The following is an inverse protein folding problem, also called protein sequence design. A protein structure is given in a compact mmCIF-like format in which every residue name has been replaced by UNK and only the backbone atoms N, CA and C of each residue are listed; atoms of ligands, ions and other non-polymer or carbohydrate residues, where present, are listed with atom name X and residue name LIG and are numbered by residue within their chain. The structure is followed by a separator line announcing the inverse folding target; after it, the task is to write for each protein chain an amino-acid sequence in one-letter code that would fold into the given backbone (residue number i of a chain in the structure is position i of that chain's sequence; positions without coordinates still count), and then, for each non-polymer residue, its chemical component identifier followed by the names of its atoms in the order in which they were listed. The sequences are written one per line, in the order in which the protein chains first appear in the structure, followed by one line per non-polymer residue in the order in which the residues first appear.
data_IF_499918950013
#
_entry.id   IF_499918950013
#
_cell.length_a   1.000
_cell.length_b   1.000
_cell.length_c   1.000
_cell.angle_alpha   90.00
_cell.angle_beta   90.00
_cell.angle_gamma   90.00
#
_symmetry.space_group_name_H-M   'P 1'
#
loop_
_entity.id
_entity.type
_entity.pdbx_description
1 polymer ?
#
# COMPACT_ATOMS: atom_id res chain seq x y z
N UNK A 1 18.71 -24.52 -6.62
CA UNK A 1 18.61 -23.35 -8.20
C UNK A 1 17.38 -23.01 -7.99
N UNK A 2 16.65 -23.71 -8.50
CA UNK A 2 15.14 -23.21 -8.90
C UNK A 2 14.05 -22.39 -8.05
N UNK A 3 13.98 -22.79 -6.71
CA UNK A 3 13.69 -22.41 -5.42
C UNK A 3 13.79 -20.96 -5.55
N UNK A 4 15.02 -20.54 -6.35
CA UNK A 4 15.55 -19.21 -6.05
C UNK A 4 14.86 -18.23 -7.02
N UNK A 5 14.84 -19.21 -8.28
CA UNK A 5 14.42 -18.44 -9.46
C UNK A 5 12.87 -18.37 -9.29
N UNK A 6 11.89 -19.17 -8.68
CA UNK A 6 10.99 -19.36 -8.84
C UNK A 6 10.61 -18.10 -7.36
N UNK A 7 11.02 -17.52 -6.63
CA UNK A 7 11.10 -16.49 -5.99
C UNK A 7 11.09 -14.75 -6.29
N UNK A 8 12.37 -15.22 -7.18
CA UNK A 8 12.34 -13.87 -7.60
C UNK A 8 11.93 -13.82 -8.54
N UNK A 9 11.06 -14.42 -9.41
CA UNK A 9 10.39 -14.55 -10.14
C UNK A 9 8.49 -13.94 -9.96
N UNK A 10 8.20 -14.64 -8.48
CA UNK A 10 7.41 -14.08 -7.72
C UNK A 10 7.72 -12.62 -7.74
N UNK A 11 8.52 -12.30 -7.33
CA UNK A 11 9.04 -10.86 -6.51
C UNK A 11 9.11 -9.86 -7.35
N UNK A 12 9.60 -10.44 -8.19
CA UNK A 12 10.40 -9.21 -9.60
C UNK A 12 8.92 -9.30 -10.52
N UNK A 13 8.20 -10.02 -10.47
CA UNK A 13 7.12 -9.88 -11.81
C UNK A 13 6.03 -8.68 -11.34
N UNK A 14 5.70 -8.64 -10.43
CA UNK A 14 4.65 -7.59 -9.62
C UNK A 14 5.33 -5.92 -9.68
N UNK A 15 6.76 -5.96 -9.42
CA UNK A 15 7.49 -5.09 -9.98
C UNK A 15 7.44 -4.42 -11.51
N UNK A 16 7.81 -5.44 -12.30
CA UNK A 16 8.06 -5.33 -13.37
C UNK A 16 6.55 -5.01 -14.42
N UNK A 17 5.40 -5.92 -13.63
CA UNK A 17 4.01 -5.52 -14.00
C UNK A 17 3.47 -3.99 -13.80
N UNK A 18 3.90 -3.50 -12.53
CA UNK A 18 3.77 -2.14 -12.14
C UNK A 18 4.25 -0.60 -12.75
N UNK A 19 5.99 -0.71 -13.30
CA UNK A 19 6.43 -0.69 -13.96
C UNK A 19 6.44 -0.39 -15.28
N UNK A 20 5.67 -1.34 -16.04
CA UNK A 20 5.06 -1.66 -17.47
C UNK A 20 3.91 -0.48 -17.34
N UNK A 21 2.84 -0.64 -16.05
CA UNK A 21 1.99 -0.19 -15.90
C UNK A 21 1.76 1.19 -15.84
N UNK A 22 3.16 1.97 -15.65
CA UNK A 22 3.80 3.02 -15.61
C UNK A 22 3.90 3.84 -16.89
N UNK A 23 5.10 2.96 -17.33
CA UNK A 23 5.72 3.65 -18.66
C UNK A 23 4.52 3.53 -20.02
N UNK A 24 3.41 2.92 -19.38
CA UNK A 24 1.96 3.27 -20.59
C UNK A 24 0.43 3.64 -20.19
N UNK A 25 1.06 4.42 -19.01
CA UNK A 25 -0.10 4.92 -18.17
C UNK A 25 -0.64 5.89 -18.98
N UNK A 26 -0.44 6.41 -20.16
CA UNK A 26 -1.09 7.35 -21.04
C UNK A 26 -1.64 6.36 -22.19
N UNK A 27 -1.63 5.36 -22.13
CA UNK A 27 -2.46 4.70 -23.00
C UNK A 27 -3.40 3.77 -22.13
N UNK A 28 -3.49 3.77 -20.87
CA UNK A 28 -3.85 2.31 -19.90
C UNK A 28 -5.49 2.33 -19.74
N UNK A 29 -6.24 2.07 -20.27
CA UNK A 29 -7.71 2.03 -20.59
C UNK A 29 -7.81 1.41 -19.09
N UNK A 30 -8.25 1.97 -17.90
CA UNK A 30 -8.45 1.53 -17.20
C UNK A 30 -10.61 1.32 -16.92
N UNK A 31 -10.93 0.46 -16.98
CA UNK A 31 -12.45 0.05 -17.07
C UNK A 31 -12.54 -1.09 -16.61
N UNK A 32 -13.83 -1.21 -15.54
CA UNK A 32 -14.19 -2.04 -14.42
C UNK A 32 -14.61 -3.93 -15.41
N UNK A 33 -15.12 -3.74 -16.54
CA UNK A 33 -14.82 -4.81 -17.60
C UNK A 33 -13.78 -5.46 -17.63
N UNK A 34 -12.41 -5.02 -17.94
CA UNK A 34 -11.11 -5.67 -17.92
C UNK A 34 -11.14 -6.01 -16.57
N UNK A 35 -11.12 -5.71 -15.56
CA UNK A 35 -10.63 -6.06 -14.51
C UNK A 35 -11.52 -7.21 -14.24
N UNK A 36 -12.49 -7.05 -14.47
CA UNK A 36 -14.01 -8.19 -14.28
C UNK A 36 -12.93 -9.72 -15.26
N UNK A 37 -12.89 -9.43 -16.11
CA UNK A 37 -12.65 -10.70 -16.98
C UNK A 37 -10.85 -11.12 -17.37
N UNK A 38 -10.06 -10.37 -16.03
CA UNK A 38 -8.78 -10.42 -15.97
C UNK A 38 -9.23 -11.34 -14.95
N UNK A 39 -10.03 -11.47 -13.33
CA UNK A 39 -10.09 -11.84 -12.37
C UNK A 39 -11.17 -13.71 -13.26
N UNK A 40 -11.28 -13.66 -14.28
CA UNK A 40 -11.45 -15.36 -14.81
C UNK A 40 -9.90 -16.12 -14.70
N UNK A 41 -9.31 -15.61 -15.42
CA UNK A 41 -7.77 -16.14 -15.24
C UNK A 41 -7.53 -16.70 -14.17
N UNK A 42 -7.51 -16.41 -13.48
CA UNK A 42 -7.20 -16.98 -11.95
C UNK A 42 -7.69 -18.62 -11.63
N UNK A 43 -9.24 -18.28 -11.80
CA UNK A 43 -10.22 -20.11 -11.89
C UNK A 43 -9.71 -20.52 -12.71
N UNK A 44 -9.32 -20.23 -13.89
CA UNK A 44 -8.82 -21.19 -14.90
C UNK A 44 -7.90 -21.63 -14.93
N UNK A 45 -7.02 -21.08 -14.20
CA UNK A 45 -4.81 -21.54 -14.12
C UNK A 45 -5.14 -22.26 -12.52
N UNK A 46 -6.39 -21.85 -12.08
CA UNK A 46 -6.50 -22.91 -10.87
C UNK A 46 -5.56 -24.22 -10.46
N UNK A 47 -4.38 -24.38 -9.61
CA UNK A 47 -3.65 -25.65 -9.59
C UNK A 47 -2.23 -25.52 -10.26
N UNK A 48 -2.44 -24.52 -11.08
CA UNK A 48 -1.06 -24.44 -12.20
C UNK A 48 -0.24 -23.40 -11.46
N UNK A 49 0.80 -23.64 -11.87
CA UNK A 49 2.45 -22.95 -11.87
C UNK A 49 1.85 -21.53 -11.94
N UNK A 50 1.02 -20.66 -13.22
CA UNK A 50 1.03 -19.78 -13.41
C UNK A 50 -0.40 -18.66 -12.55
N UNK A 51 -0.69 -19.98 -12.13
CA UNK A 51 -2.22 -19.23 -11.30
C UNK A 51 -1.67 -17.90 -9.96
N UNK A 52 -0.46 -17.52 -9.86
CA UNK A 52 -0.15 -16.41 -8.94
C UNK A 52 0.17 -15.28 -9.62
N UNK A 53 1.05 -16.20 -11.13
CA UNK A 53 0.81 -14.24 -11.89
C UNK A 53 -0.22 -13.97 -11.89
N UNK A 54 -1.29 -14.77 -12.90
CA UNK A 54 -2.67 -14.05 -13.51
C UNK A 54 -3.19 -13.48 -11.62
N UNK A 55 -3.29 -13.92 -10.53
CA UNK A 55 -3.77 -13.05 -9.63
C UNK A 55 -2.92 -11.80 -9.38
N UNK A 56 -1.58 -11.61 -9.52
CA UNK A 56 -0.97 -10.41 -9.59
C UNK A 56 -1.53 -9.36 -10.32
N UNK A 57 -2.02 -9.87 -11.78
CA UNK A 57 -1.97 -9.33 -12.48
C UNK A 57 -3.38 -8.07 -12.55
N UNK A 58 -4.39 -9.38 -12.07
CA UNK A 58 -5.70 -9.17 -11.97
C UNK A 58 -6.16 -8.52 -10.62
N UNK A 59 -5.24 -8.19 -9.49
CA UNK A 59 -5.29 -7.80 -8.36
C UNK A 59 -4.52 -6.24 -8.74
N UNK A 60 -3.42 -6.52 -9.47
CA UNK A 60 -2.69 -5.10 -9.52
C UNK A 60 -3.64 -4.05 -10.73
N UNK A 61 -4.01 -4.79 -12.22
CA UNK A 61 -5.15 -3.68 -12.67
C UNK A 61 -6.61 -3.56 -11.37
N UNK A 62 -6.96 -4.41 -11.12
CA UNK A 62 -7.91 -3.90 -10.13
C UNK A 62 -7.44 -2.52 -9.04
N UNK A 63 -6.19 -2.63 -8.28
CA UNK A 63 -5.68 -1.98 -7.40
C UNK A 63 -6.02 -0.34 -8.44
N UNK A 64 -5.26 -0.37 -9.44
CA UNK A 64 -5.23 1.00 -10.52
C UNK A 64 -6.62 1.55 -10.54
N UNK A 65 -7.50 0.34 -11.19
CA UNK A 65 -8.91 0.70 -11.74
C UNK A 65 -9.23 1.76 -10.51
N UNK A 66 -9.60 0.99 -9.01
CA UNK A 66 -9.92 1.64 -7.80
C UNK A 66 -8.87 3.06 -7.40
N UNK A 67 -7.99 3.09 -7.33
CA UNK A 67 -7.11 4.33 -6.90
C UNK A 67 -7.51 4.95 -7.63
N UNK A 68 -7.51 5.02 -9.14
CA UNK A 68 -7.51 6.29 -10.22
C UNK A 68 -9.20 6.56 -10.69
N UNK A 69 -10.03 5.64 -10.45
CA UNK A 69 -11.48 5.61 -11.22
C UNK A 69 -12.29 6.16 -9.68
N UNK A 70 -12.15 5.30 -8.26
CA UNK A 70 -13.07 6.12 -7.04
C UNK A 70 -12.57 7.17 -6.96
N UNK A 71 -13.81 8.02 -7.33
CA UNK A 71 -13.62 9.44 -7.20
C UNK A 71 -14.79 9.65 -6.03
N UNK A 72 -14.74 10.84 -5.15
CA UNK A 72 -15.64 10.94 -3.59
C UNK A 72 -15.07 10.81 -2.66
N UNK A 73 -16.47 9.88 -2.13
CA UNK A 73 -16.41 9.84 -0.73
C UNK A 73 -15.55 8.66 -0.11
N UNK A 74 -15.19 7.69 -1.00
CA UNK A 74 -13.48 7.09 -0.62
C UNK A 74 -12.70 8.25 -0.24
N UNK A 75 -12.10 8.93 -1.12
CA UNK A 75 -11.24 9.90 -1.17
C UNK A 75 -10.92 10.41 0.40
N UNK A 76 -12.19 10.61 0.54
CA UNK A 76 -12.73 11.66 1.99
C UNK A 76 -12.34 11.56 3.10
N UNK A 77 -11.91 9.93 3.19
CA UNK A 77 -11.37 9.03 4.12
C UNK A 77 -9.73 9.87 4.26
N UNK A 78 -8.97 10.48 3.15
CA UNK A 78 -8.02 10.45 3.22
C UNK A 78 -8.02 12.07 4.38
N UNK A 79 -8.91 12.80 4.30
CA UNK A 79 -9.49 13.86 4.82
C UNK A 79 -9.61 13.75 6.78
N UNK A 80 -9.14 12.41 7.12
CA UNK A 80 -9.66 12.04 8.60
C UNK A 80 -8.90 12.05 9.18
N UNK A 81 -7.22 11.53 8.56
CA UNK A 81 -6.48 11.80 9.10
C UNK A 81 -5.34 10.58 8.89
N UNK A 82 -4.05 10.40 8.97
CA UNK A 82 -3.43 9.03 8.26
C UNK A 82 -3.58 8.12 9.22
N UNK A 83 -4.74 7.51 9.61
CA UNK A 83 -5.02 6.20 9.93
C UNK A 83 -4.05 4.75 9.43
N UNK A 84 -3.96 5.04 7.95
CA UNK A 84 -3.05 3.77 7.39
C UNK A 84 -1.93 3.69 7.94
N UNK A 85 -1.48 4.74 8.97
CA UNK A 85 -0.19 4.15 9.36
C UNK A 85 -0.06 3.49 10.56
N UNK A 86 -0.99 3.96 11.38
CA UNK A 86 -1.56 3.31 12.66
C UNK A 86 -2.27 2.15 12.69
N UNK A 87 -2.83 1.71 11.22
CA UNK A 87 -3.11 0.38 10.88
C UNK A 87 -1.89 -0.42 10.61
N UNK A 88 -0.82 0.18 10.20
CA UNK A 88 0.19 -0.50 10.17
C UNK A 88 1.38 -1.08 10.70
N UNK A 89 1.18 -0.11 11.72
CA UNK A 89 1.68 -0.43 13.22
C UNK A 89 1.24 -1.72 13.56
N UNK A 90 -0.36 -1.30 14.53
CA UNK A 90 -1.10 -1.90 15.04
C UNK A 90 -1.29 -3.64 14.66
N UNK A 91 -1.66 -3.83 13.08
CA UNK A 91 -2.29 -5.05 12.51
C UNK A 91 -1.72 -6.40 12.81
N UNK A 92 -0.13 -6.33 12.85
CA UNK A 92 0.61 -7.44 12.71
C UNK A 92 0.45 -8.16 14.49
N UNK A 93 0.37 -6.96 15.57
CA UNK A 93 0.37 -7.53 17.03
C UNK A 93 -1.00 -7.59 17.70
N UNK A 94 -1.87 -7.03 16.86
CA UNK A 94 -2.90 -7.36 16.94
C UNK A 94 -3.82 -8.83 16.52
N UNK A 95 -3.37 -8.94 15.39
CA UNK A 95 -3.47 -10.43 14.94
C UNK A 95 -2.90 -11.80 15.50
N UNK A 96 -1.51 -11.35 16.36
CA UNK A 96 -0.59 -12.05 17.40
C UNK A 96 -1.54 -11.90 17.88
N UNK A 97 -1.74 -11.09 19.28
CA UNK A 97 -2.90 -11.43 20.06
C UNK A 97 -3.84 -12.20 19.57
N UNK A 98 -4.56 -12.47 18.85
CA UNK A 98 -6.03 -12.85 18.77
C UNK A 98 -5.90 -14.40 18.83
N UNK A 99 -4.74 -14.95 17.98
CA UNK A 99 -4.03 -15.53 17.20
C UNK A 99 -4.00 -16.76 19.00
N UNK A 100 -2.87 -15.58 19.58
CA UNK A 100 -2.82 -16.04 21.16
C UNK A 100 -4.07 -16.37 22.11
N UNK A 101 -4.95 -15.70 22.00
CA UNK A 101 -6.25 -16.02 22.73
C UNK A 101 -6.97 -16.30 22.44
N UNK A 102 -7.21 -17.02 20.87
CA UNK A 102 -8.10 -17.92 20.31
C UNK A 102 -7.36 -19.03 19.70
N UNK A 103 -6.96 -19.74 20.13
CA UNK A 103 -5.48 -20.94 19.74
C UNK A 103 -6.75 -21.68 18.19
N UNK A 104 -6.54 -21.81 17.31
CA UNK A 104 -6.79 -22.14 16.35
C UNK A 104 -7.98 -21.58 15.69
N UNK A 105 -8.43 -20.02 15.84
CA UNK A 105 -8.87 -18.96 15.10
C UNK A 105 -8.43 -19.03 13.43
N UNK A 106 -9.58 -19.22 12.80
CA UNK A 106 -9.48 -19.47 11.36
C UNK A 106 -8.71 -17.50 11.02
N UNK A 107 -8.36 -17.80 9.38
CA UNK A 107 -7.67 -16.74 8.96
C UNK A 107 -9.12 -15.49 8.93
N UNK A 108 -10.27 -16.19 9.18
CA UNK A 108 -11.07 -14.91 8.20
C UNK A 108 -11.75 -14.60 9.43
N UNK A 109 -11.74 -15.05 10.81
CA UNK A 109 -12.30 -14.81 12.21
C UNK A 109 -11.43 -13.91 12.66
N UNK A 110 -10.10 -14.16 12.49
CA UNK A 110 -8.73 -13.18 12.74
C UNK A 110 -8.69 -12.05 12.88
N UNK A 111 -8.97 -11.79 11.24
CA UNK A 111 -9.27 -10.77 10.07
C UNK A 111 -10.74 -9.84 10.70
N UNK A 112 -11.65 -9.87 10.88
CA UNK A 112 -12.54 -10.00 11.50
C UNK A 112 -12.83 -9.69 13.23
N UNK A 113 -11.95 -9.68 13.82
CA UNK A 113 -11.61 -9.75 14.84
C UNK A 113 -10.64 -8.57 15.05
N UNK A 114 -9.46 -8.76 14.72
CA UNK A 114 -8.24 -8.25 15.00
C UNK A 114 -8.85 -6.48 14.00
N UNK A 115 -9.70 -6.56 12.82
CA UNK A 115 -9.46 -5.57 12.07
C UNK A 115 -10.39 -4.44 12.79
N UNK A 116 -11.42 -4.45 13.57
CA UNK A 116 -11.58 -3.31 14.32
C UNK A 116 -11.09 -2.52 15.34
N UNK A 117 -10.45 -4.01 16.38
CA UNK A 117 -9.44 -3.43 17.43
C UNK A 117 -8.27 -2.56 16.45
N UNK A 118 -7.91 -3.23 15.86
CA UNK A 118 -6.63 -2.49 14.62
C UNK A 118 -7.01 -0.71 14.50
N UNK A 119 -8.42 -0.74 13.86
CA UNK A 119 -8.97 0.63 13.21
C UNK A 119 -8.80 1.16 14.71
N UNK A 120 -9.80 0.74 16.30
CA UNK A 120 -9.71 1.20 17.13
C UNK A 120 -7.97 1.85 17.83
N UNK A 121 -6.96 1.54 17.69
CA UNK A 121 -5.97 1.61 18.17
C UNK A 121 -4.83 2.31 17.07
N UNK A 122 -5.32 2.25 15.71
CA UNK A 122 -5.29 3.56 15.10
C UNK A 122 -5.76 5.23 14.62
N UNK A 123 -7.10 5.17 15.15
CA UNK A 123 -7.65 6.17 15.74
C UNK A 123 -7.16 7.02 16.51
N UNK A 124 -7.08 5.76 18.01
CA UNK A 124 -5.94 6.70 19.29
C UNK A 124 -4.80 7.13 18.90
N UNK A 125 -4.43 6.37 18.40
CA UNK A 125 -2.37 6.51 18.17
C UNK A 125 -2.58 7.87 17.17
N UNK A 126 -3.54 8.31 16.35
CA UNK A 126 -3.30 9.05 15.66
C UNK A 126 -3.89 10.65 16.18
N UNK A 127 -4.90 10.67 17.17
CA UNK A 127 -5.41 11.90 17.49
C UNK A 127 -4.74 12.35 19.08
N UNK A 128 -3.96 10.92 19.60
CA UNK A 128 -2.80 11.03 20.57
C UNK A 128 -1.53 11.41 20.58
N UNK A 129 -0.75 10.42 19.73
CA UNK A 129 0.11 10.44 19.33
C UNK A 129 1.29 11.51 17.89
N UNK A 130 0.65 10.80 16.94
CA UNK A 130 0.46 11.34 15.53
C UNK A 130 0.53 12.21 14.79
N UNK A 131 -0.96 12.88 15.25
CA UNK A 131 -0.93 14.37 14.91
C UNK A 131 -0.44 15.64 15.40
N UNK A 132 0.21 15.09 17.22
CA UNK A 132 0.56 16.30 18.05
C UNK A 132 1.81 15.99 17.79
N UNK A 133 2.63 15.23 17.27
CA UNK A 133 4.26 14.83 16.69
C UNK A 133 4.39 15.05 15.49
N UNK A 134 3.89 15.27 14.70
CA UNK A 134 3.76 15.79 13.19
C UNK A 134 3.85 17.35 13.42
N UNK A 135 2.76 17.83 13.86
CA UNK A 135 2.34 18.97 14.12
C UNK A 135 3.43 20.07 14.63
N UNK A 136 4.53 19.09 15.86
CA UNK A 136 5.84 19.56 15.94
C UNK A 136 7.03 19.64 15.34
N UNK A 137 7.11 18.46 14.38
CA UNK A 137 8.09 18.13 13.55
C UNK A 137 8.12 18.96 12.17
N UNK A 138 7.16 19.18 11.75
CA UNK A 138 6.74 19.58 10.46
C UNK A 138 7.58 21.16 10.26
N UNK A 139 7.27 21.82 11.55
CA UNK A 139 8.25 23.45 11.13
C UNK A 139 9.51 22.94 11.21
N UNK A 140 10.50 21.90 12.03
CA UNK A 140 11.98 21.46 12.31
C UNK A 140 12.09 21.22 10.74
N UNK A 141 11.22 20.31 10.23
CA UNK A 141 11.44 19.84 9.02
C UNK A 141 11.85 20.98 7.68
N UNK A 142 10.57 22.04 7.34
CA UNK A 142 10.64 23.08 7.26
C UNK A 142 12.18 23.75 7.10
N UNK A 143 12.39 24.15 8.22
CA UNK A 143 13.73 24.94 8.47
C UNK A 143 14.73 23.83 7.92
N UNK A 144 14.92 22.52 8.32
CA UNK A 144 16.15 21.56 7.93
C UNK A 144 16.08 22.15 6.20
N UNK A 145 15.17 22.01 5.66
CA UNK A 145 14.90 21.66 4.11
C UNK A 145 15.44 22.82 3.57
N UNK A 146 14.79 24.25 4.25
CA UNK A 146 15.15 25.64 4.19
C UNK A 146 16.74 25.87 3.81
N UNK A 147 17.75 25.27 5.35
CA UNK A 147 18.87 25.39 5.07
C UNK A 147 19.75 24.37 3.67
N UNK A 148 19.46 23.54 3.64
CA UNK A 148 19.68 22.40 2.93
C UNK A 148 19.28 23.11 1.39
N UNK A 149 18.42 23.57 1.05
CA UNK A 149 18.15 24.41 -0.28
C UNK A 149 19.30 25.78 -0.57
N UNK A 150 19.01 26.58 1.04
CA UNK A 150 20.20 27.76 0.33
C UNK A 150 21.95 27.45 0.57
N UNK A 151 21.69 26.29 0.73
CA UNK A 151 23.31 25.82 0.61
C UNK A 151 23.52 25.63 -1.01
N UNK A 152 22.28 24.88 -1.20
CA UNK A 152 22.40 24.42 -2.60
C UNK A 152 22.60 25.71 -3.68
N UNK A 153 21.87 26.53 -3.74
CA UNK A 153 22.29 28.03 -4.24
C UNK A 153 23.41 28.27 -4.21
N UNK A 154 24.23 28.24 -2.91
CA UNK A 154 25.78 28.96 -2.75
C UNK A 154 26.60 28.56 -3.95
N UNK A 155 26.36 27.10 -4.31
CA UNK A 155 28.08 26.38 -4.91
C UNK A 155 27.28 26.61 -6.32
N UNK A 156 26.15 27.28 -6.70
CA UNK A 156 26.07 27.07 -8.56
C UNK A 156 26.23 28.58 -8.94
N UNK A 157 26.59 29.84 -8.23
CA UNK A 157 27.06 31.02 -8.49
C UNK A 157 28.87 30.48 -9.33
N UNK A 158 29.35 30.87 -10.43
CA UNK A 158 30.54 30.85 -10.64
C UNK A 158 31.12 32.29 -9.81
N UNK A 159 32.31 32.09 -9.39
CA UNK A 159 33.12 32.59 -8.95
C UNK A 159 34.00 33.47 -10.31
N UNK A 160 33.26 34.85 -10.63
CA UNK A 160 33.95 35.60 -11.99
C UNK A 160 35.72 35.97 -11.49
#
# INVERSE_FOLDING_TARGET
MAYRLDKLAQLGFPFAFGTLCYVWRDRLVLDYRIALALWVFPFVAAGSMVMPLTIIVAVGYSLLLIGFVLKGRLLAYNRLGDYSYGVYIYAFPVQQLMVHLFPGISPLENMALAAPVTVLLACISWHFIEQPALAKVTPLANRAQAWLTRGATRVSQPRH
#
